data_IF_746014645917
#
_entry.id   IF_746014645917
#
_cell.length_a   1.000
_cell.length_b   1.000
_cell.length_c   1.000
_cell.angle_alpha   90.00
_cell.angle_beta   90.00
_cell.angle_gamma   90.00
#
_symmetry.space_group_name_H-M   'P 1'
#
loop_
_entity.id
_entity.type
_entity.pdbx_description
1 polymer ?
#
# COMPACT_ATOMS: atom_id res chain seq x y z
N UNK A 1 4.35 -6.63 -6.38
CA UNK A 1 4.66 -7.34 -6.39
C UNK A 1 5.99 -7.64 -6.27
N UNK A 2 6.79 -7.29 -6.61
CA UNK A 2 8.37 -7.18 -6.13
C UNK A 2 8.45 -7.58 -4.83
N UNK A 3 7.71 -6.40 -3.93
CA UNK A 3 8.00 -6.64 -2.31
C UNK A 3 7.65 -7.85 -1.81
N UNK A 4 6.77 -8.08 -1.72
CA UNK A 4 5.98 -9.48 -1.71
C UNK A 4 6.62 -10.82 -2.38
N UNK A 5 7.33 -10.73 -2.91
CA UNK A 5 8.06 -11.75 -3.81
C UNK A 5 9.69 -11.82 -2.82
N UNK A 6 10.17 -10.45 -2.36
CA UNK A 6 11.45 -10.22 -1.32
C UNK A 6 10.83 -10.86 0.24
N UNK A 7 9.88 -10.68 0.65
CA UNK A 7 9.02 -11.14 2.15
C UNK A 7 9.23 -12.51 1.46
N UNK A 8 8.45 -13.55 0.48
CA UNK A 8 8.69 -14.68 0.16
C UNK A 8 9.90 -15.37 0.12
N UNK A 9 10.95 -14.68 -0.09
CA UNK A 9 12.27 -15.06 -0.45
C UNK A 9 12.81 -15.76 -1.59
N UNK A 10 11.78 -15.09 -2.62
CA UNK A 10 11.71 -15.43 -4.22
C UNK A 10 11.76 -14.24 -5.01
N UNK A 11 12.93 -14.59 -6.24
CA UNK A 11 13.49 -14.05 -7.10
C UNK A 11 12.00 -12.96 -8.20
N UNK A 12 11.89 -11.84 -7.52
CA UNK A 12 10.47 -10.62 -8.20
C UNK A 12 10.41 -10.73 -9.19
N UNK A 13 11.39 -11.52 -10.63
CA UNK A 13 10.80 -11.33 -11.73
C UNK A 13 10.21 -12.95 -12.02
N UNK A 14 10.77 -13.99 -11.44
CA UNK A 14 9.52 -15.19 -11.15
C UNK A 14 8.04 -15.17 -10.93
N UNK A 15 7.90 -14.15 -9.90
CA UNK A 15 6.66 -14.08 -8.96
C UNK A 15 5.89 -12.89 -10.22
N UNK A 16 6.48 -12.42 -10.75
CA UNK A 16 5.63 -10.74 -12.02
C UNK A 16 5.42 -11.91 -13.31
N UNK A 17 6.10 -13.27 -13.29
CA UNK A 17 5.82 -13.86 -14.86
C UNK A 17 5.00 -14.54 -14.58
N UNK A 18 4.93 -15.49 -13.28
CA UNK A 18 3.96 -16.17 -12.48
C UNK A 18 2.62 -15.29 -12.05
N UNK A 19 2.38 -14.53 -12.39
CA UNK A 19 1.17 -13.68 -12.05
C UNK A 19 -0.11 -13.87 -13.07
N UNK A 20 -1.39 -13.36 -11.96
CA UNK A 20 -2.18 -13.47 -12.87
C UNK A 20 -2.58 -12.40 -14.50
N UNK A 21 -1.49 -11.55 -14.22
CA UNK A 21 -1.56 -10.72 -15.48
C UNK A 21 -1.40 -11.46 -16.98
N UNK A 22 -0.21 -12.77 -16.86
CA UNK A 22 0.50 -13.24 -17.55
C UNK A 22 -0.30 -15.08 -18.10
N UNK A 23 -1.21 -15.13 -16.81
CA UNK A 23 -2.08 -15.68 -16.98
C UNK A 23 -2.90 -16.11 -18.09
N UNK A 24 -3.15 -17.39 -18.77
CA UNK A 24 -4.21 -17.90 -19.70
C UNK A 24 -5.61 -17.75 -19.68
N UNK A 25 -5.58 -17.54 -18.55
CA UNK A 25 -7.08 -17.05 -17.85
C UNK A 25 -7.22 -15.73 -18.09
N UNK A 26 -6.13 -14.85 -18.45
CA UNK A 26 -6.85 -13.39 -19.23
C UNK A 26 -6.72 -13.19 -20.31
N UNK A 27 -7.88 -12.63 -20.80
CA UNK A 27 -8.04 -11.99 -22.30
C UNK A 27 -7.10 -11.24 -22.99
N UNK A 28 -6.17 -10.74 -22.09
CA UNK A 28 -5.57 -9.71 -22.71
C UNK A 28 -4.26 -9.89 -22.44
N UNK A 29 -3.44 -11.50 -22.00
CA UNK A 29 -2.45 -11.72 -21.43
C UNK A 29 -1.75 -11.63 -22.65
N UNK A 30 -1.83 -11.86 -23.91
CA UNK A 30 -1.41 -11.92 -25.57
C UNK A 30 -0.49 -10.13 -25.18
N UNK A 31 -1.16 -8.93 -25.05
CA UNK A 31 -0.78 -7.53 -24.92
C UNK A 31 0.14 -7.46 -23.80
N UNK A 32 -0.16 -7.84 -22.69
CA UNK A 32 0.64 -7.85 -21.94
C UNK A 32 2.39 -8.75 -21.73
N UNK A 33 1.98 -9.96 -22.30
CA UNK A 33 3.69 -10.14 -22.43
C UNK A 33 4.26 -9.46 -24.02
N UNK A 34 3.84 -8.76 -24.45
CA UNK A 34 4.42 -8.44 -25.55
C UNK A 34 4.81 -6.90 -25.15
N UNK A 35 4.06 -6.44 -24.06
CA UNK A 35 4.60 -4.97 -23.73
C UNK A 35 5.90 -5.16 -22.69
N UNK A 36 5.71 -6.65 -22.15
CA UNK A 36 6.76 -6.71 -21.07
C UNK A 36 8.09 -7.50 -21.52
N UNK A 37 7.77 -7.84 -23.29
CA UNK A 37 9.26 -8.40 -23.24
C UNK A 37 9.82 -7.07 -24.00
N UNK A 38 9.21 -5.90 -24.27
CA UNK A 38 9.37 -4.74 -25.04
C UNK A 38 10.61 -4.14 -23.89
N UNK A 39 9.67 -4.06 -22.44
CA UNK A 39 10.12 -3.19 -21.07
C UNK A 39 11.46 -4.18 -21.05
N UNK A 40 11.57 -5.53 -21.29
CA UNK A 40 12.74 -6.54 -20.48
C UNK A 40 14.03 -6.08 -21.66
N UNK A 41 13.58 -5.80 -23.07
CA UNK A 41 14.74 -5.03 -23.87
C UNK A 41 15.24 -3.99 -23.17
N UNK A 42 14.44 -2.67 -23.30
CA UNK A 42 15.03 -1.62 -22.59
C UNK A 42 15.74 -1.63 -21.43
N UNK A 43 15.07 -2.16 -20.28
CA UNK A 43 16.04 -2.75 -19.12
C UNK A 43 17.26 -2.94 -19.61
N UNK A 44 17.55 -3.94 -20.07
CA UNK A 44 18.47 -4.64 -20.90
C UNK A 44 19.71 -3.34 -21.80
N UNK A 45 19.07 -2.64 -21.88
CA UNK A 45 20.03 -1.33 -22.45
C UNK A 45 20.04 -0.64 -21.62
N UNK A 46 19.20 -0.02 -20.97
CA UNK A 46 19.57 0.85 -19.37
C UNK A 46 20.85 0.04 -18.82
N UNK A 47 20.63 -1.36 -18.58
CA UNK A 47 22.12 -1.62 -17.83
C UNK A 47 23.42 -1.82 -18.64
N UNK A 48 22.83 -1.57 -19.83
CA UNK A 48 24.33 -1.25 -20.78
C UNK A 48 24.68 0.51 -20.71
N UNK A 49 23.53 1.57 -21.00
CA UNK A 49 24.29 2.35 -20.82
C UNK A 49 24.66 2.53 -19.35
N UNK A 50 24.00 2.33 -18.15
CA UNK A 50 24.56 2.58 -17.32
C UNK A 50 26.14 2.18 -17.11
N UNK A 51 26.03 1.30 -16.90
CA UNK A 51 27.70 0.23 -17.38
C UNK A 51 28.87 0.99 -18.52
N UNK A 52 28.31 1.45 -19.51
CA UNK A 52 29.16 2.67 -20.57
C UNK A 52 29.31 3.69 -19.93
N UNK A 53 28.57 4.57 -19.14
CA UNK A 53 28.53 5.85 -18.61
C UNK A 53 29.32 5.92 -17.17
N UNK A 54 29.05 5.47 -16.71
CA UNK A 54 29.76 4.69 -14.98
C UNK A 54 30.74 3.99 -15.12
N UNK A 55 30.75 3.04 -15.70
CA UNK A 55 31.82 2.05 -15.49
C UNK A 55 31.67 0.72 -14.82
N UNK A 56 32.78 0.08 -14.38
CA UNK A 56 32.39 -0.73 -13.79
C UNK A 56 33.64 -0.40 -12.09
N UNK A 57 33.26 -0.86 -11.23
CA UNK A 57 34.09 -1.08 -10.11
C UNK A 57 35.41 -1.38 -10.01
N UNK A 58 36.13 -1.96 -9.02
CA UNK A 58 37.60 -2.42 -8.51
C UNK A 58 37.38 -4.17 -8.84
N UNK A 59 36.15 -4.36 -8.12
CA UNK A 59 35.47 -6.07 -8.29
C UNK A 59 34.56 -6.01 -10.06
N UNK A 60 34.84 -5.10 -11.09
CA UNK A 60 33.89 -5.91 -12.10
C UNK A 60 32.54 -6.02 -11.81
N UNK A 61 31.66 -5.65 -10.88
CA UNK A 61 30.38 -4.95 -10.92
C UNK A 61 30.55 -3.77 -11.22
N UNK A 62 28.96 -3.46 -12.15
CA UNK A 62 28.56 -2.29 -12.10
C UNK A 62 28.12 -1.21 -11.31
N UNK A 63 29.15 -0.14 -12.14
CA UNK A 63 28.65 1.13 -10.57
C UNK A 63 27.51 1.59 -10.25
N UNK A 64 26.81 1.09 -11.26
CA UNK A 64 25.57 2.29 -11.48
C UNK A 64 24.63 0.99 -11.60
N UNK A 65 23.10 0.13 -11.27
CA UNK A 65 23.11 -0.92 -11.58
C UNK A 65 21.21 -0.11 -11.59
N UNK A 66 20.06 -0.94 -12.47
CA UNK A 66 18.87 -0.47 -12.55
C UNK A 66 18.07 -0.50 -11.08
N UNK A 67 17.51 0.54 -10.45
CA UNK A 67 16.61 0.30 -9.48
C UNK A 67 15.39 -0.73 -9.62
N UNK A 68 15.10 -1.29 -8.51
CA UNK A 68 13.84 -1.89 -8.28
C UNK A 68 12.52 -1.13 -9.47
N UNK A 69 12.25 -0.19 -8.88
CA UNK A 69 11.31 0.53 -9.66
C UNK A 69 11.25 0.45 -11.08
N UNK A 70 12.72 0.66 -11.87
CA UNK A 70 13.09 0.87 -13.08
C UNK A 70 12.99 -0.52 -13.73
N UNK A 71 13.64 -1.65 -13.06
CA UNK A 71 13.37 -2.74 -13.58
C UNK A 71 11.85 -3.30 -13.61
N UNK A 72 11.01 -3.33 -12.73
CA UNK A 72 9.32 -3.79 -12.54
C UNK A 72 8.39 -2.78 -12.94
N UNK A 73 8.55 -1.69 -12.53
CA UNK A 73 7.28 -0.31 -12.68
C UNK A 73 7.26 -0.14 -14.43
N UNK A 74 6.12 -0.29 -14.94
CA UNK A 74 5.57 0.15 -16.38
C UNK A 74 5.34 1.25 -15.94
N UNK A 75 5.86 2.61 -16.25
CA UNK A 75 4.72 4.22 -16.08
C UNK A 75 4.30 4.10 -17.17
N UNK A 76 3.49 5.29 -17.30
CA UNK A 76 1.99 5.27 -17.87
C UNK A 76 2.51 5.95 -19.37
N UNK A 77 4.38 6.68 -19.58
CA UNK A 77 4.76 7.13 -20.44
C UNK A 77 5.61 5.97 -21.22
N UNK A 78 5.87 4.94 -20.52
CA UNK A 78 6.52 3.60 -21.07
C UNK A 78 5.39 2.73 -21.88
N UNK A 79 4.33 3.08 -21.70
CA UNK A 79 3.04 2.40 -22.53
C UNK A 79 3.05 3.07 -23.29
N UNK A 80 2.99 4.66 -23.51
CA UNK A 80 2.67 4.90 -24.32
C UNK A 80 3.85 4.96 -25.28
N UNK A 81 4.90 4.88 -24.85
CA UNK A 81 6.03 4.54 -25.77
C UNK A 81 5.96 3.18 -26.87
N UNK A 82 5.69 2.38 -25.84
CA UNK A 82 5.58 1.25 -26.70
C UNK A 82 4.86 0.73 -27.46
N UNK A 83 3.88 1.57 -27.69
CA UNK A 83 2.83 1.82 -28.15
C UNK A 83 2.90 2.10 -29.70
N UNK A 84 3.63 3.31 -29.40
CA UNK A 84 3.89 4.33 -30.83
C UNK A 84 4.94 3.44 -31.34
N UNK A 85 6.10 2.65 -31.07
CA UNK A 85 6.94 1.35 -31.64
C UNK A 85 5.75 0.57 -32.39
N UNK A 86 4.79 -0.40 -31.47
CA UNK A 86 4.28 -1.11 -32.02
C UNK A 86 3.11 -0.45 -33.48
N UNK A 87 2.44 0.54 -32.95
CA UNK A 87 1.77 0.96 -34.36
C UNK A 87 2.74 1.50 -35.89
N UNK A 88 3.72 0.96 -35.56
CA UNK A 88 4.79 1.31 -36.76
C UNK A 88 5.02 2.91 -36.84
N UNK A 89 4.78 3.59 -36.24
CA UNK A 89 5.02 5.19 -36.54
C UNK A 89 6.08 5.75 -36.32
N UNK A 90 7.10 4.60 -36.10
CA UNK A 90 8.69 4.93 -35.63
C UNK A 90 9.01 3.56 -35.33
N UNK A 91 9.95 3.29 -36.23
CA UNK A 91 10.79 1.58 -36.11
C UNK A 91 12.20 1.99 -35.02
N UNK A 92 11.85 2.99 -34.45
CA UNK A 92 13.06 3.36 -33.35
C UNK A 92 12.99 2.31 -32.08
N UNK A 93 13.90 1.28 -31.95
CA UNK A 93 13.96 0.43 -31.01
C UNK A 93 14.85 0.64 -29.75
N UNK A 94 14.01 0.12 -28.38
CA UNK A 94 14.75 0.21 -27.29
C UNK A 94 16.07 0.46 -27.03
N UNK A 95 17.11 1.18 -27.14
CA UNK A 95 18.22 1.33 -27.48
C UNK A 95 18.64 2.14 -28.50
N UNK A 96 17.67 2.25 -29.87
CA UNK A 96 18.35 3.59 -30.90
C UNK A 96 18.11 4.88 -30.48
N UNK A 97 18.88 6.25 -30.96
CA UNK A 97 19.45 7.26 -31.12
C UNK A 97 17.49 7.61 -31.70
N UNK A 98 17.18 8.53 -29.99
CA UNK A 98 15.58 9.11 -30.81
C UNK A 98 14.36 8.33 -30.12
N UNK A 99 14.78 7.60 -29.65
CA UNK A 99 13.85 6.57 -28.77
C UNK A 99 12.92 7.08 -27.41
N UNK A 100 14.19 7.64 -26.97
CA UNK A 100 13.89 8.13 -25.37
C UNK A 100 12.82 10.02 -25.75
N UNK A 101 13.40 10.32 -26.82
CA UNK A 101 12.38 11.59 -27.43
C UNK A 101 11.01 11.45 -27.83
N UNK A 102 10.69 10.26 -27.67
CA UNK A 102 9.36 9.72 -28.25
C UNK A 102 9.03 9.67 -26.60
N UNK A 103 9.11 9.76 -25.42
CA UNK A 103 8.56 9.87 -24.32
C UNK A 103 7.91 11.15 -24.52
N UNK A 104 6.22 10.96 -23.63
CA UNK A 104 6.03 12.32 -23.39
C UNK A 104 6.48 12.85 -22.45
N UNK A 105 6.95 14.29 -22.96
CA UNK A 105 7.31 14.97 -21.76
C UNK A 105 6.24 16.05 -21.04
N UNK A 106 6.79 16.27 -19.81
CA UNK A 106 5.80 17.13 -18.96
C UNK A 106 5.56 18.10 -19.95
N UNK A 107 4.31 19.21 -20.05
CA UNK A 107 4.14 20.01 -20.29
C UNK A 107 3.22 20.76 -19.36
N UNK A 108 3.44 21.98 -18.93
CA UNK A 108 2.60 23.24 -18.17
C UNK A 108 2.18 22.77 -17.06
N UNK A 109 3.58 22.05 -16.41
CA UNK A 109 3.51 21.36 -14.92
C UNK A 109 2.30 20.01 -15.10
N UNK A 110 1.50 19.17 -15.71
CA UNK A 110 0.53 18.21 -16.04
C UNK A 110 1.61 17.08 -16.35
N UNK A 111 1.65 16.37 -15.12
CA UNK A 111 2.59 15.17 -14.70
C UNK A 111 1.73 14.28 -14.89
N UNK A 112 0.38 14.17 -15.67
CA UNK A 112 -0.24 12.79 -16.15
C UNK A 112 -0.15 12.66 -17.68
N UNK A 113 -1.07 11.18 -17.78
CA UNK A 113 -1.56 11.02 -19.53
C UNK A 113 -3.09 12.54 -19.56
N UNK A 114 -3.05 12.66 -21.04
CA UNK A 114 -3.76 13.61 -20.73
C UNK A 114 -4.88 12.85 -21.86
N UNK A 115 -6.21 12.57 -20.91
CA UNK A 115 -7.12 11.62 -22.10
C UNK A 115 -7.85 12.40 -23.05
N UNK A 116 -7.28 13.61 -22.89
CA UNK A 116 -7.73 15.38 -24.10
C UNK A 116 -7.16 14.30 -25.50
N UNK A 117 -5.57 13.93 -25.40
CA UNK A 117 -4.65 14.23 -26.09
C UNK A 117 -5.05 12.63 -27.57
N UNK A 118 -5.66 13.33 -28.68
CA UNK A 118 -6.06 12.26 -29.77
C UNK A 118 -5.11 11.74 -30.08
N UNK A 119 -4.10 12.11 -30.43
CA UNK A 119 -3.19 11.12 -30.56
C UNK A 119 -2.84 9.80 -29.41
N UNK A 120 -3.37 9.98 -28.29
CA UNK A 120 -2.86 9.12 -27.65
C UNK A 120 -4.05 8.09 -27.41
N UNK A 121 -4.96 8.48 -27.81
CA UNK A 121 -6.15 7.83 -27.70
C UNK A 121 -6.28 7.02 -29.11
N UNK A 122 -5.67 7.39 -30.05
CA UNK A 122 -5.55 7.13 -31.05
C UNK A 122 -4.75 5.73 -31.43
N UNK A 123 -3.99 6.18 -30.63
CA UNK A 123 -2.71 4.88 -30.28
C UNK A 123 -2.91 3.86 -29.51
N UNK A 124 -3.74 3.89 -28.88
CA UNK A 124 -4.89 2.52 -27.67
C UNK A 124 -3.35 2.36 -26.94
N UNK A 125 -3.06 2.77 -26.51
CA UNK A 125 -1.57 3.19 -25.53
C UNK A 125 -1.47 2.05 -24.44
N UNK A 126 -3.23 2.23 -23.83
CA UNK A 126 -3.44 1.99 -22.61
C UNK A 126 -3.68 0.16 -22.70
N UNK A 127 -3.88 -0.83 -22.41
CA UNK A 127 -4.01 -2.02 -22.29
C UNK A 127 -5.41 -2.54 -20.92
N UNK A 128 -6.67 -2.81 -21.60
CA UNK A 128 -7.87 -2.93 -20.83
C UNK A 128 -7.16 -4.05 -19.79
N UNK A 129 -7.40 -3.90 -18.29
CA UNK A 129 -6.92 -4.15 -17.46
C UNK A 129 -8.28 -5.22 -16.36
N UNK A 130 -8.75 -6.39 -16.72
CA UNK A 130 -9.39 -7.30 -15.93
C UNK A 130 -8.59 -7.61 -14.87
N UNK A 131 -9.44 -6.74 -13.23
CA UNK A 131 -8.83 -8.07 -12.44
C UNK A 131 -9.87 -8.84 -11.74
N UNK A 132 -9.25 -9.41 -11.47
CA UNK A 132 -10.00 -11.04 -10.65
C UNK A 132 -10.65 -10.22 -9.38
N UNK A 133 -11.36 -10.57 -8.76
CA UNK A 133 -12.43 -9.73 -8.22
C UNK A 133 -11.29 -10.43 -6.45
N UNK A 134 -10.92 -11.70 -6.62
CA UNK A 134 -10.45 -12.93 -5.37
C UNK A 134 -8.96 -11.92 -5.14
N UNK A 135 -8.17 -11.12 -6.01
CA UNK A 135 -6.68 -10.66 -6.26
C UNK A 135 -7.08 -9.31 -5.50
N UNK A 136 -8.27 -8.82 -5.45
CA UNK A 136 -9.10 -7.17 -4.99
C UNK A 136 -9.41 -6.94 -3.26
N UNK A 137 -7.77 -7.25 -2.53
CA UNK A 137 -8.16 -6.94 -1.09
C UNK A 137 -8.33 -5.35 -0.55
N UNK A 138 -9.95 -5.17 -0.25
CA UNK A 138 -9.81 -4.51 0.50
C UNK A 138 -8.65 -4.03 1.60
N UNK A 139 -7.99 -3.33 1.01
CA UNK A 139 -6.83 -2.36 2.04
C UNK A 139 -7.95 -1.12 2.38
N UNK A 140 -8.40 -1.25 3.89
CA UNK A 140 -9.12 -0.36 4.41
C UNK A 140 -8.03 0.56 5.25
N UNK A 141 -7.92 1.92 4.65
CA UNK A 141 -7.23 2.84 5.32
C UNK A 141 -7.54 2.71 6.80
N UNK A 142 -8.16 2.34 7.24
CA UNK A 142 -8.71 2.13 8.83
C UNK A 142 -8.15 1.10 9.72
N UNK A 143 -7.68 0.45 9.01
CA UNK A 143 -6.64 -0.73 9.43
C UNK A 143 -5.61 -0.62 10.36
N UNK A 144 -5.53 -0.89 11.79
CA UNK A 144 -4.82 -0.66 12.73
C UNK A 144 -3.21 -0.88 11.57
N UNK A 145 -3.10 -1.91 11.08
CA UNK A 145 -1.49 -2.35 10.46
C UNK A 145 -0.65 -1.26 9.05
N UNK A 146 -1.79 -0.65 9.18
CA UNK A 146 -1.38 0.18 7.57
C UNK A 146 -1.66 2.18 8.01
N UNK A 147 -1.77 2.33 9.28
CA UNK A 147 -1.88 3.73 9.68
C UNK A 147 -1.92 3.74 11.04
N UNK A 148 -0.66 4.53 11.58
CA UNK A 148 -0.03 4.48 12.85
C UNK A 148 -1.56 5.37 13.42
N UNK A 149 -2.05 6.40 12.78
CA UNK A 149 -2.74 7.17 13.66
C UNK A 149 -3.70 5.90 13.98
N UNK A 150 -4.79 5.17 12.80
CA UNK A 150 -5.39 4.45 13.41
C UNK A 150 -4.74 3.31 14.73
N UNK A 151 -3.77 3.10 14.40
CA UNK A 151 -3.32 2.12 15.19
C UNK A 151 -2.93 2.59 16.45
N UNK A 152 -2.86 3.69 17.32
CA UNK A 152 -2.53 4.79 18.18
C UNK A 152 -4.15 4.47 18.71
N UNK A 153 -5.24 5.33 18.23
CA UNK A 153 -6.39 5.31 18.12
C UNK A 153 -6.91 3.66 18.55
N UNK A 154 -7.19 3.06 18.12
CA UNK A 154 -7.52 1.61 18.08
C UNK A 154 -6.80 0.96 19.79
N UNK A 155 -5.66 1.28 19.82
CA UNK A 155 -4.98 0.84 21.01
C UNK A 155 -5.14 1.39 22.27
N UNK A 156 -5.10 2.98 22.49
CA UNK A 156 -5.33 3.63 23.11
C UNK A 156 -7.13 3.61 23.58
N UNK A 157 -8.19 3.70 22.64
CA UNK A 157 -9.12 3.56 22.80
C UNK A 157 -10.30 2.20 23.72
N UNK A 158 -8.98 1.00 22.89
CA UNK A 158 -9.37 0.22 23.55
C UNK A 158 -9.39 -0.33 24.53
N UNK A 159 -8.22 -0.06 25.30
CA UNK A 159 -7.08 -0.38 26.85
C UNK A 159 -8.33 0.52 27.56
N UNK A 160 -8.58 1.46 27.32
CA UNK A 160 -9.94 2.69 27.84
C UNK A 160 -11.33 1.95 28.08
N UNK A 161 -11.53 1.22 26.86
CA UNK A 161 -12.65 0.38 27.14
C UNK A 161 -12.73 -0.82 27.44
N UNK A 162 -11.50 -1.20 27.52
CA UNK A 162 -11.21 -2.26 28.85
C UNK A 162 -11.57 -2.32 30.07
N UNK A 163 -10.89 -0.87 30.58
CA UNK A 163 -11.14 -0.08 31.80
C UNK A 163 -12.41 -0.01 32.39
N UNK A 164 -13.26 0.57 30.98
CA UNK A 164 -14.65 0.85 31.33
C UNK A 164 -15.31 -0.72 31.86
N UNK A 165 -15.15 -1.50 30.88
CA UNK A 165 -16.09 -2.72 30.90
C UNK A 165 -15.65 -3.31 32.46
N UNK A 166 -14.11 -3.38 32.77
CA UNK A 166 -13.61 -4.42 34.37
C UNK A 166 -14.80 -3.00 35.33
N UNK A 167 -14.26 -1.90 35.20
CA UNK A 167 -15.35 -1.17 36.17
C UNK A 167 -16.98 -1.55 36.87
N UNK A 168 -17.45 -1.45 35.40
CA UNK A 168 -18.80 -2.13 34.85
C UNK A 168 -19.42 -3.29 35.60
N UNK A 169 -18.11 -4.03 35.61
CA UNK A 169 -18.39 -5.36 36.70
C UNK A 169 -18.47 -5.16 37.28
N UNK A 170 -16.98 -5.11 37.90
CA UNK A 170 -17.12 -4.47 39.35
C UNK A 170 -18.22 -3.45 39.85
N UNK A 171 -18.60 -2.94 39.80
CA UNK A 171 -19.74 -2.12 40.37
C UNK A 171 -21.28 -2.78 39.77
N UNK A 172 -21.49 -3.46 38.55
CA UNK A 172 -22.20 -4.83 38.73
C UNK A 172 -22.76 -5.26 39.21
N UNK A 173 -21.48 -6.14 40.07
CA UNK A 173 -21.13 -7.24 41.08
C UNK A 173 -22.15 -6.44 42.37
N UNK A 174 -21.31 -5.56 43.01
CA UNK A 174 -22.08 -4.73 44.28
C UNK A 174 -23.05 -4.36 44.05
N UNK A 175 -23.47 -4.20 42.82
CA UNK A 175 -25.36 -3.21 42.83
C UNK A 175 -26.29 -4.62 42.74
N UNK A 176 -25.55 -6.20 42.49
CA UNK A 176 -26.35 -7.43 42.52
C UNK A 176 -26.16 -8.34 43.70
N UNK A 177 -24.92 -8.26 44.01
CA UNK A 177 -24.28 -8.71 45.61
C UNK A 177 -24.58 -8.25 46.74
N UNK A 178 -25.20 -6.60 46.44
CA UNK A 178 -25.21 -6.07 48.15
C UNK A 178 -25.87 -6.12 49.25
N UNK A 179 -27.29 -6.95 48.51
CA UNK A 179 -28.38 -6.96 49.60
C UNK A 179 -27.84 -8.47 50.60
N UNK A 180 -27.04 -9.37 50.41
CA UNK A 180 -26.39 -10.50 51.36
C UNK A 180 -24.92 -9.68 52.02
N UNK A 181 -24.34 -8.94 51.09
CA UNK A 181 -23.19 -8.34 51.99
C UNK A 181 -24.02 -6.85 52.80
N UNK A 182 -24.77 -5.72 52.79
CA UNK A 182 -25.20 -5.36 53.54
C UNK A 182 -25.53 -5.73 55.04
N UNK A 183 -25.97 -7.43 55.31
CA UNK A 183 -26.20 -7.80 56.68
C UNK A 183 -25.44 -7.92 57.20
N UNK A 184 -24.42 -8.50 56.87
CA UNK A 184 -23.08 -8.79 57.45
C UNK A 184 -22.20 -7.88 57.49
N UNK A 185 -21.88 -6.87 57.11
CA UNK A 185 -21.05 -5.74 57.33
C UNK A 185 -21.30 -4.65 56.25
N UNK A 186 -21.85 -3.64 56.91
CA UNK A 186 -22.23 -2.25 56.24
C UNK A 186 -20.92 -1.26 55.91
N UNK A 187 -20.28 -1.15 56.97
CA UNK A 187 -19.43 -0.01 56.99
C UNK A 187 -18.27 -0.73 55.52
N UNK A 188 -18.02 -2.20 55.63
CA UNK A 188 -17.34 -2.85 54.47
C UNK A 188 -17.51 -2.80 53.23
N UNK A 189 -18.84 -2.69 52.92
CA UNK A 189 -19.57 -2.69 51.42
C UNK A 189 -19.53 -0.99 51.76
N UNK A 190 -19.77 -0.37 52.36
CA UNK A 190 -19.18 1.21 51.60
C UNK A 190 -17.84 1.38 51.21
N UNK A 191 -17.45 1.17 52.00
CA UNK A 191 -15.49 1.37 51.88
C UNK A 191 -15.26 1.06 50.02
N UNK A 192 -15.57 -0.02 50.15
CA UNK A 192 -15.58 -1.10 48.60
C UNK A 192 -15.93 0.08 47.57
N UNK A 193 -17.59 0.44 47.88
CA UNK A 193 -18.43 1.14 47.09
C UNK A 193 -17.53 2.69 46.55
N UNK A 194 -16.98 3.47 47.99
CA UNK A 194 -16.58 4.34 47.36
C UNK A 194 -15.22 4.56 46.69
N UNK A 195 -14.35 3.30 46.77
CA UNK A 195 -13.06 2.81 46.30
C UNK A 195 -13.78 2.78 44.92
N UNK A 196 -14.90 1.58 44.77
CA UNK A 196 -15.30 1.55 43.39
C UNK A 196 -15.70 2.54 42.41
N UNK A 197 -16.36 3.61 42.94
CA UNK A 197 -16.76 4.48 42.31
C UNK A 197 -15.87 5.92 42.07
N UNK A 198 -14.53 5.37 43.48
CA UNK A 198 -12.90 6.52 42.81
C UNK A 198 -12.66 6.22 41.86
N UNK A 199 -12.53 4.91 41.28
CA UNK A 199 -12.25 3.94 40.34
C UNK A 199 -12.64 4.43 38.76
N UNK A 200 -14.52 4.30 39.15
CA UNK A 200 -14.80 5.03 38.27
C UNK A 200 -14.56 6.42 37.73
N UNK A 201 -15.05 7.25 38.58
CA UNK A 201 -14.26 8.76 38.40
C UNK A 201 -13.06 8.98 37.25
N UNK A 202 -11.97 7.89 37.99
CA UNK A 202 -10.82 8.13 37.44
C UNK A 202 -11.15 7.91 36.19
N UNK A 203 -11.60 6.83 35.65
CA UNK A 203 -11.48 6.58 34.21
C UNK A 203 -12.19 7.11 33.62
N UNK A 204 -13.60 7.75 33.66
CA UNK A 204 -14.25 9.07 33.22
C UNK A 204 -13.61 10.42 32.84
N UNK A 205 -12.61 10.48 33.96
CA UNK A 205 -11.84 11.70 33.53
C UNK A 205 -10.54 11.50 32.58
N UNK A 206 -10.14 10.53 32.65
CA UNK A 206 -9.36 9.96 31.51
C UNK A 206 -9.46 9.87 29.98
N UNK A 207 -10.99 9.39 30.45
CA UNK A 207 -11.83 9.51 28.56
C UNK A 207 -12.29 11.62 28.75
N UNK A 208 -12.36 12.21 29.63
CA UNK A 208 -12.67 13.68 29.10
C UNK A 208 -11.26 14.26 28.52
N UNK A 209 -10.40 13.73 28.84
CA UNK A 209 -9.01 14.20 28.26
C UNK A 209 -9.12 13.51 26.63
N UNK A 210 -9.20 12.34 26.85
CA UNK A 210 -8.86 11.35 25.70
C UNK A 210 -9.85 11.88 24.43
N UNK A 211 -11.08 12.07 24.32
CA UNK A 211 -12.11 12.59 23.59
C UNK A 211 -11.89 13.66 23.04
N UNK A 212 -11.25 14.98 23.54
CA UNK A 212 -10.73 15.89 22.28
C UNK A 212 -9.38 15.68 21.81
N UNK A 213 -8.48 15.27 22.31
CA UNK A 213 -7.54 14.90 21.50
C UNK A 213 -7.08 13.75 20.58
N UNK A 214 -8.02 12.88 20.45
CA UNK A 214 -8.65 11.89 19.48
C UNK A 214 -9.56 12.58 18.53
N UNK A 215 -10.38 13.41 18.74
CA UNK A 215 -11.30 13.50 17.95
C UNK A 215 -12.03 14.80 17.45
N UNK A 216 -11.09 15.51 18.12
CA UNK A 216 -11.09 17.27 17.52
C UNK A 216 -9.38 17.69 17.22
N UNK A 217 -8.71 16.98 16.85
CA UNK A 217 -7.33 17.04 16.60
C UNK A 217 -6.88 16.70 15.56
#
# INVERSE_FOLDING_TARGET
>A
MAQKAEEANKKPLDVIEGSWIFSDGNKHAGIYRKLWKLHKKRIAHLEQELKEKYGTDEEGNAKRVPTETERYRMGWQDLVHYARVENGEQQVVPGEAGFDDLRPKFYDGFAGPSHKDEEIQKLHAFPELEIPHEKVSMQSMFTPKWNTYYAIYFTITGLHGLHVVGGAIVLGYYLFFSKGLYRRNPEWLANRVEVGGLFWHFVDLVWIFLFPILYLM
#
